data_IF_404391032270
#
_entry.id   IF_404391032270
#
_cell.length_a   1.000
_cell.length_b   1.000
_cell.length_c   1.000
_cell.angle_alpha   90.00
_cell.angle_beta   90.00
_cell.angle_gamma   90.00
#
_symmetry.space_group_name_H-M   'P 1'
#
loop_
_entity.id
_entity.type
_entity.pdbx_description
1 polymer ?
#
# COMPACT_ATOMS: atom_id res chain seq x y z
N UNK A 1 2.18 -4.96 -6.00
CA UNK A 1 3.36 -3.80 -5.68
C UNK A 1 2.66 -3.15 -5.54
N UNK A 2 2.45 -2.70 -3.86
CA UNK A 2 1.93 -1.37 -3.75
C UNK A 2 2.89 0.26 -3.81
N UNK A 3 2.68 0.67 -4.60
CA UNK A 3 3.43 1.71 -4.90
C UNK A 3 2.82 3.38 -4.47
N UNK A 4 3.00 3.67 -3.20
CA UNK A 4 2.66 4.87 -2.32
C UNK A 4 3.53 5.58 -2.98
N UNK A 5 3.34 6.53 -3.96
CA UNK A 5 4.06 7.96 -4.70
C UNK A 5 3.98 8.76 -3.33
N UNK A 6 4.94 9.69 -2.85
CA UNK A 6 4.98 10.47 -2.23
C UNK A 6 4.48 11.79 -3.37
N UNK A 7 3.51 12.64 -2.64
CA UNK A 7 3.12 13.74 -3.47
C UNK A 7 4.43 14.26 -3.56
N UNK A 8 4.78 14.49 -5.72
CA UNK A 8 6.13 15.12 -6.06
C UNK A 8 6.03 16.57 -5.72
N UNK A 9 7.43 16.81 -4.80
CA UNK A 9 8.20 17.93 -4.73
C UNK A 9 7.67 18.73 -5.99
N UNK A 10 7.62 20.33 -6.21
CA UNK A 10 6.89 20.87 -7.03
C UNK A 10 8.36 20.92 -8.42
N UNK A 11 7.91 19.99 -9.04
CA UNK A 11 8.31 20.79 -10.31
C UNK A 11 7.67 22.20 -10.90
N UNK A 12 8.59 23.34 -11.09
CA UNK A 12 8.85 24.38 -11.23
C UNK A 12 8.02 25.72 -10.86
N UNK A 13 7.82 25.37 -9.55
CA UNK A 13 8.09 26.37 -8.46
C UNK A 13 6.43 26.64 -8.72
N UNK A 14 5.63 26.40 -9.24
CA UNK A 14 3.89 26.68 -8.59
C UNK A 14 3.95 25.98 -8.00
N UNK A 15 2.37 26.70 -7.13
CA UNK A 15 1.84 25.92 -5.82
C UNK A 15 1.29 24.57 -6.25
N UNK A 16 1.59 23.54 -5.46
CA UNK A 16 1.21 22.22 -5.92
C UNK A 16 0.07 21.78 -6.00
N UNK A 17 -1.30 23.17 -5.54
CA UNK A 17 -2.34 22.39 -5.79
C UNK A 17 -2.91 22.13 -7.51
N UNK A 18 -2.21 23.41 -8.19
CA UNK A 18 -1.94 23.60 -9.53
C UNK A 18 -2.31 22.32 -10.83
N UNK A 19 -1.09 21.38 -9.74
CA UNK A 19 -0.87 20.36 -10.81
C UNK A 19 -1.21 19.07 -10.23
N UNK A 20 -1.85 18.86 -9.01
CA UNK A 20 -2.24 17.60 -8.45
C UNK A 20 -2.94 16.77 -8.84
N UNK A 21 -4.52 17.62 -9.66
CA UNK A 21 -5.76 16.80 -10.31
C UNK A 21 -4.81 16.53 -11.75
N UNK A 22 -3.82 17.27 -12.36
CA UNK A 22 -2.88 16.41 -13.23
C UNK A 22 -2.64 15.15 -13.20
N UNK A 23 -1.30 15.30 -11.80
CA UNK A 23 -0.30 14.13 -11.35
C UNK A 23 -1.30 13.00 -11.48
N UNK A 24 -2.36 13.27 -10.48
CA UNK A 24 -3.19 12.35 -10.43
C UNK A 24 -3.85 11.43 -11.67
N UNK A 25 -4.36 12.02 -12.89
CA UNK A 25 -4.59 11.54 -13.82
C UNK A 25 -3.55 10.85 -14.58
N UNK A 26 -2.48 11.28 -14.81
CA UNK A 26 -1.19 10.93 -15.28
C UNK A 26 -0.75 9.35 -14.66
N UNK A 27 -0.94 9.47 -13.53
CA UNK A 27 -0.30 8.41 -12.26
C UNK A 27 -1.42 7.45 -12.41
N UNK A 28 -2.67 7.55 -12.35
CA UNK A 28 -3.76 6.40 -12.24
C UNK A 28 -4.04 5.97 -14.17
N UNK A 29 -4.16 6.58 -15.09
CA UNK A 29 -4.21 6.26 -16.19
C UNK A 29 -2.82 5.37 -16.87
N UNK A 30 -1.24 5.50 -16.49
CA UNK A 30 -0.29 5.23 -16.75
C UNK A 30 -0.50 3.84 -15.86
N UNK A 31 -1.28 3.02 -15.05
CA UNK A 31 -1.64 1.82 -14.41
C UNK A 31 -2.73 1.40 -14.84
N UNK A 32 -4.19 2.07 -15.09
CA UNK A 32 -5.63 1.41 -15.83
C UNK A 32 -5.45 0.23 -16.50
N UNK A 33 -4.49 -0.26 -17.27
CA UNK A 33 -4.27 -1.31 -18.10
C UNK A 33 -3.31 -1.85 -17.60
N UNK A 34 -3.05 -2.49 -16.30
CA UNK A 34 -2.11 -3.24 -15.50
C UNK A 34 -2.65 -4.62 -14.70
N UNK A 35 -2.64 -5.35 -15.30
CA UNK A 35 -3.68 -6.35 -15.07
C UNK A 35 -2.79 -6.85 -13.20
N UNK A 36 -1.46 -6.70 -13.21
CA UNK A 36 -0.73 -7.01 -11.82
C UNK A 36 -0.36 -5.62 -11.08
N UNK A 37 -1.24 -4.55 -11.23
CA UNK A 37 -0.98 -3.01 -10.17
C UNK A 37 -2.24 -2.82 -10.34
N UNK A 38 -2.13 -2.11 -8.74
CA UNK A 38 -3.04 -0.63 -8.41
C UNK A 38 -2.64 0.08 -8.04
N UNK A 39 -3.21 1.04 -8.43
CA UNK A 39 -2.42 2.71 -8.17
C UNK A 39 -3.65 3.20 -7.69
N UNK A 40 -3.61 4.68 -6.54
CA UNK A 40 -3.94 5.27 -6.60
C UNK A 40 -3.46 6.30 -5.85
N UNK A 41 -3.94 6.98 -5.31
CA UNK A 41 -3.52 8.81 -4.71
C UNK A 41 -3.90 8.72 -3.50
N UNK A 42 -3.09 9.47 -2.75
CA UNK A 42 -3.44 9.73 -1.16
C UNK A 42 -3.14 10.70 -1.35
N UNK A 43 -4.04 11.88 -0.20
CA UNK A 43 -4.00 12.91 0.74
C UNK A 43 -3.06 13.01 1.73
N UNK A 44 -2.02 14.21 1.76
CA UNK A 44 -0.46 14.25 2.77
C UNK A 44 -0.85 14.07 4.06
N UNK A 45 -2.03 13.69 4.59
CA UNK A 45 -2.53 13.91 5.75
C UNK A 45 -2.95 12.48 5.59
N UNK A 46 -3.51 11.85 4.72
CA UNK A 46 -3.79 10.33 5.20
C UNK A 46 -2.66 9.36 4.82
N UNK A 47 -1.93 9.96 4.23
CA UNK A 47 -0.31 9.48 4.26
C UNK A 47 0.22 9.23 5.29
N UNK A 48 0.62 10.53 6.10
CA UNK A 48 1.33 10.95 7.34
C UNK A 48 0.67 9.73 8.25
N UNK A 49 -0.78 9.57 8.05
CA UNK A 49 -1.73 8.90 9.39
C UNK A 49 -1.30 7.16 9.29
N UNK A 50 -1.23 6.95 8.01
CA UNK A 50 -0.70 5.54 7.87
C UNK A 50 1.06 5.41 8.05
N UNK A 51 1.83 6.25 7.65
CA UNK A 51 3.26 6.20 8.24
C UNK A 51 3.40 6.06 9.83
N UNK A 52 2.77 6.51 10.35
CA UNK A 52 2.43 7.23 11.58
C UNK A 52 2.30 5.47 12.39
N UNK A 53 0.94 4.96 12.03
CA UNK A 53 0.61 3.44 12.23
C UNK A 53 1.10 2.20 12.18
N UNK A 54 1.55 2.42 10.56
CA UNK A 54 3.13 1.33 10.44
C UNK A 54 4.24 1.54 11.06
N UNK A 55 4.64 3.02 11.42
CA UNK A 55 5.88 2.99 12.26
C UNK A 55 5.77 2.34 13.31
N UNK A 56 4.52 2.50 13.97
CA UNK A 56 4.32 1.99 15.71
C UNK A 56 3.61 0.51 15.24
N UNK A 57 3.71 0.12 14.29
CA UNK A 57 3.35 -1.47 14.00
C UNK A 57 3.84 -2.04 12.68
N UNK A 58 5.19 -1.99 12.67
CA UNK A 58 6.02 -2.35 11.49
C UNK A 58 5.25 -4.04 11.09
N UNK A 59 4.99 -4.51 11.77
CA UNK A 59 4.56 -5.89 11.10
C UNK A 59 2.99 -6.46 12.00
N UNK A 60 2.37 -6.79 10.94
CA UNK A 60 1.07 -7.11 10.76
C UNK A 60 0.34 -8.07 10.20
N UNK A 61 -0.35 -9.25 11.09
CA UNK A 61 -1.07 -10.23 10.36
C UNK A 61 -2.51 -9.98 10.36
N UNK A 62 -3.12 -9.85 9.32
CA UNK A 62 -4.98 -9.66 9.18
C UNK A 62 -5.23 -11.06 8.34
N UNK A 63 -6.54 -11.46 9.17
CA UNK A 63 -7.58 -12.75 8.05
C UNK A 63 -7.80 -11.61 6.84
N UNK A 64 -7.58 -12.24 5.64
CA UNK A 64 -8.23 -12.08 4.48
C UNK A 64 -9.08 -12.84 4.09
N UNK A 65 -10.89 -12.73 4.16
CA UNK A 65 -12.08 -13.44 4.16
C UNK A 65 -12.33 -13.67 2.36
N UNK A 66 -12.74 -15.06 2.51
CA UNK A 66 -13.02 -15.60 1.34
C UNK A 66 -14.62 -16.56 1.43
N UNK A 67 -14.63 -16.54 0.09
CA UNK A 67 -16.16 -17.32 0.94
C UNK A 67 -16.15 -18.71 1.48
N UNK A 68 -15.19 -19.27 1.46
CA UNK A 68 -15.13 -20.05 2.48
C UNK A 68 -13.81 -20.22 3.19
N UNK A 69 -13.99 -19.72 4.47
CA UNK A 69 -12.95 -19.14 5.07
C UNK A 69 -12.32 -18.32 5.15
N UNK A 70 -11.26 -18.17 5.50
CA UNK A 70 -10.01 -16.76 5.92
C UNK A 70 -8.26 -17.40 5.39
N UNK A 71 -7.65 -16.86 4.83
CA UNK A 71 -6.10 -16.64 5.28
C UNK A 71 -5.79 -15.72 6.03
N UNK A 72 -4.22 -16.04 6.69
CA UNK A 72 -3.57 -14.90 6.80
C UNK A 72 -2.73 -14.16 5.93
N UNK A 73 -3.20 -12.68 5.82
CA UNK A 73 -2.42 -12.02 5.61
C UNK A 73 -1.06 -11.46 6.19
N UNK A 74 0.07 -11.10 6.14
CA UNK A 74 1.42 -10.24 6.89
C UNK A 74 1.49 -9.30 6.29
N UNK A 75 1.46 -7.90 6.83
CA UNK A 75 1.80 -6.98 6.02
C UNK A 75 3.10 -6.23 6.81
N UNK A 76 3.86 -5.99 6.18
CA UNK A 76 5.53 -5.32 7.12
C UNK A 76 5.91 -4.51 5.97
N UNK A 77 5.64 -2.92 6.94
CA UNK A 77 6.51 -2.32 6.71
C UNK A 77 7.74 -2.17 6.55
N UNK A 78 9.03 -2.06 5.58
CA UNK A 78 10.41 -2.02 5.54
C UNK A 78 11.17 -0.93 4.89
N UNK A 79 11.50 0.22 5.03
CA UNK A 79 11.84 1.15 4.88
C UNK A 79 10.70 2.10 4.14
N UNK A 80 10.49 1.95 2.96
CA UNK A 80 9.47 3.22 2.10
C UNK A 80 8.48 1.96 1.56
N UNK A 81 8.34 0.86 1.57
CA UNK A 81 7.27 -0.04 0.95
C UNK A 81 6.66 -0.81 2.10
N UNK A 82 5.56 -1.05 1.70
CA UNK A 82 5.46 -2.17 2.95
C UNK A 82 5.18 -3.68 1.97
N UNK A 83 5.68 -4.70 2.13
CA UNK A 83 5.12 -6.08 2.11
C UNK A 83 4.46 -7.27 2.60
N UNK A 84 3.49 -7.56 1.72
CA UNK A 84 2.13 -8.09 1.52
C UNK A 84 2.45 -9.53 1.07
N UNK A 85 3.00 -10.74 1.72
CA UNK A 85 3.14 -11.88 1.94
C UNK A 85 1.88 -13.30 2.64
N UNK A 86 1.39 -14.02 1.68
CA UNK A 86 0.49 -14.84 1.86
C UNK A 86 1.19 -16.06 3.38
N UNK A 87 0.85 -15.90 4.27
CA UNK A 87 1.33 -16.99 5.52
C UNK A 87 0.53 -18.50 5.95
N UNK A 88 1.46 -18.97 5.13
CA UNK A 88 0.96 -20.55 5.35
C UNK A 88 1.91 -21.02 7.09
N UNK A 89 0.81 -21.85 7.71
CA UNK A 89 1.65 -22.13 8.89
C UNK A 89 1.28 -23.80 8.28
N UNK A 90 3.10 -24.51 7.69
CA UNK A 90 3.05 -25.44 7.32
C UNK A 90 3.36 -26.52 8.25
N UNK A 91 3.51 -26.03 9.80
CA UNK A 91 4.08 -26.72 11.17
C UNK A 91 3.24 -26.88 12.05
N UNK A 92 1.67 -26.43 11.80
CA UNK A 92 0.62 -26.95 12.98
C UNK A 92 0.06 -27.37 13.20
N UNK A 93 0.24 -28.55 12.87
CA UNK A 93 -0.33 -30.13 12.25
C UNK A 93 0.53 -31.33 12.74
N UNK A 94 1.28 -31.48 13.69
CA UNK A 94 2.22 -32.46 14.36
C UNK A 94 2.14 -32.63 15.74
N UNK A 95 1.26 -31.97 16.40
CA UNK A 95 0.91 -32.51 17.83
C UNK A 95 -0.90 -32.27 18.02
N UNK A 96 -0.92 -33.96 17.58
CA UNK A 96 -2.08 -34.73 18.32
C UNK A 96 -2.51 -36.03 17.55
#
# INVERSE_FOLDING_TARGET
MFYITRSFEALQGQPYHVWAPQIRSIWEDFHADKDDAVATTLLADEFQSIVKRATAAPYFIFPVYRQEGFFNMQCQLQQSCFFVMYLVFKYCCSLY
#
